data_IF_809007322006
#
_entry.id   IF_809007322006
#
_cell.length_a   1.000
_cell.length_b   1.000
_cell.length_c   1.000
_cell.angle_alpha   90.00
_cell.angle_beta   90.00
_cell.angle_gamma   90.00
#
_symmetry.space_group_name_H-M   'P 1'
#
loop_
_entity.id
_entity.type
_entity.pdbx_description
1 polymer ?
#
# COMPACT_ATOMS: atom_id res chain seq x y z
N UNK A 1 8.24 -11.61 -4.40
CA UNK A 1 7.99 -11.56 -3.26
C UNK A 1 7.92 -9.75 -2.80
N UNK A 2 6.55 -9.00 -2.36
CA UNK A 2 6.67 -7.90 -1.78
C UNK A 2 6.15 -7.85 -0.25
N UNK A 3 7.10 -8.02 0.27
CA UNK A 3 6.71 -7.62 2.23
C UNK A 3 5.95 -6.27 2.39
N UNK A 4 5.46 -6.09 3.68
CA UNK A 4 5.07 -4.74 4.22
C UNK A 4 3.99 -4.74 4.50
N UNK A 5 2.31 -5.34 3.91
CA UNK A 5 1.26 -6.12 4.86
C UNK A 5 1.69 -6.78 5.50
N UNK A 6 2.78 -7.59 5.56
CA UNK A 6 2.71 -8.89 6.20
C UNK A 6 4.26 -9.58 5.44
N UNK A 7 5.27 -9.85 6.54
CA UNK A 7 6.32 -10.67 5.61
C UNK A 7 6.39 -11.80 4.97
N UNK A 8 5.75 -12.46 4.08
CA UNK A 8 5.50 -13.90 3.56
C UNK A 8 4.27 -12.86 2.02
N UNK A 9 4.33 -11.94 2.02
CA UNK A 9 3.49 -11.14 0.95
C UNK A 9 3.94 -11.44 -0.33
N UNK A 10 3.43 -11.55 -1.25
CA UNK A 10 3.72 -11.84 -2.90
C UNK A 10 2.52 -11.07 -4.01
N UNK A 11 3.12 -11.10 -4.83
CA UNK A 11 1.87 -10.51 -6.05
C UNK A 11 1.92 -11.69 -7.22
N UNK A 12 1.42 -11.97 -7.83
CA UNK A 12 1.67 -13.09 -9.08
C UNK A 12 1.37 -11.77 -10.19
N UNK A 13 2.13 -12.32 -11.02
CA UNK A 13 1.84 -11.76 -12.63
C UNK A 13 1.65 -12.67 -13.11
N UNK A 14 0.68 -12.73 -14.13
CA UNK A 14 0.40 -13.72 -15.19
C UNK A 14 0.54 -12.65 -16.69
N UNK A 15 1.50 -13.21 -17.34
CA UNK A 15 1.99 -12.39 -18.72
C UNK A 15 1.48 -12.36 -19.87
N UNK A 16 0.49 -13.91 -19.88
CA UNK A 16 0.34 -14.19 -21.16
C UNK A 16 -1.27 -13.63 -21.08
N UNK A 17 -1.73 -13.63 -19.92
CA UNK A 17 -3.49 -12.58 -19.79
C UNK A 17 -2.93 -11.20 -19.43
N UNK A 18 -1.79 -10.44 -19.32
CA UNK A 18 -1.50 -9.31 -18.87
C UNK A 18 -2.13 -8.52 -17.34
N UNK A 19 -1.96 -9.47 -15.97
CA UNK A 19 -2.79 -9.22 -14.79
C UNK A 19 -1.81 -9.48 -13.96
N UNK A 20 -2.12 -9.05 -12.99
CA UNK A 20 -1.03 -8.91 -11.30
C UNK A 20 -2.33 -8.88 -10.67
N UNK A 21 -2.19 -10.06 -9.82
CA UNK A 21 -3.11 -10.37 -8.60
C UNK A 21 -2.09 -10.07 -7.46
N UNK A 22 -2.77 -9.39 -6.89
CA UNK A 22 -1.52 -8.37 -5.81
C UNK A 22 -1.74 -8.93 -3.95
N UNK A 23 -2.90 -9.26 -3.87
CA UNK A 23 -3.14 -9.86 -2.21
C UNK A 23 -3.69 -8.66 -1.84
N UNK A 24 -3.20 -8.52 -0.12
CA UNK A 24 -3.60 -7.32 0.47
C UNK A 24 -2.47 -6.14 0.06
N UNK A 25 -1.47 -6.12 -0.56
CA UNK A 25 -0.23 -5.25 -0.69
C UNK A 25 -0.67 -4.07 -1.52
N UNK A 26 -1.68 -3.89 -2.40
CA UNK A 26 -2.01 -2.89 -2.93
C UNK A 26 -3.87 -2.72 -3.06
N UNK A 27 -4.84 -1.67 -3.04
CA UNK A 27 -5.99 -1.36 -2.92
C UNK A 27 -6.09 0.02 -3.00
N UNK A 28 -7.94 0.63 -2.73
CA UNK A 28 -8.01 1.57 -2.75
C UNK A 28 -8.69 1.58 -1.00
N UNK A 29 -8.79 2.94 -0.80
CA UNK A 29 -8.79 2.91 1.06
C UNK A 29 -8.11 2.27 1.75
N UNK A 30 -7.75 1.80 2.31
CA UNK A 30 -7.48 1.39 3.95
C UNK A 30 -6.84 0.71 3.49
N UNK A 31 -4.80 1.08 3.86
CA UNK A 31 -3.88 -0.37 3.64
C UNK A 31 -3.57 -0.30 4.96
N UNK A 32 -3.42 -1.36 5.71
CA UNK A 32 -3.21 -1.80 6.19
C UNK A 32 -1.39 -2.42 6.62
N UNK A 33 -0.74 -1.59 7.09
CA UNK A 33 0.98 -1.62 7.74
C UNK A 33 1.40 -1.62 9.24
N UNK A 34 -0.05 -0.98 9.92
CA UNK A 34 0.62 -1.26 11.48
C UNK A 34 0.15 -2.74 11.92
N UNK A 35 -0.33 -3.47 11.65
CA UNK A 35 -0.41 -4.78 11.94
C UNK A 35 0.85 -5.73 12.49
N UNK A 36 0.92 -6.47 13.33
CA UNK A 36 1.73 -6.71 13.91
C UNK A 36 3.16 -7.30 13.25
N UNK A 37 3.27 -8.03 12.44
CA UNK A 37 4.10 -7.97 11.22
C UNK A 37 4.37 -6.89 9.96
N UNK A 38 3.71 -6.27 10.05
CA UNK A 38 4.05 -4.85 8.52
C UNK A 38 5.05 -4.21 9.30
N UNK A 39 5.53 -3.77 7.90
CA UNK A 39 6.53 -3.49 7.61
C UNK A 39 6.57 -2.33 6.64
N UNK A 40 6.13 -1.00 7.10
CA UNK A 40 6.25 0.62 6.45
C UNK A 40 7.99 0.93 5.09
N UNK A 41 8.67 -0.03 5.60
CA UNK A 41 9.93 0.89 5.17
C UNK A 41 9.94 -0.64 4.10
N UNK A 42 9.48 -1.62 4.07
CA UNK A 42 9.35 -2.85 3.01
C UNK A 42 8.23 -3.05 2.79
N UNK A 43 7.21 -1.54 2.79
CA UNK A 43 6.06 -1.79 1.54
C UNK A 43 6.49 -0.95 0.78
N UNK A 44 7.26 0.07 0.95
CA UNK A 44 7.87 1.02 -0.01
C UNK A 44 8.75 0.43 -0.86
N UNK A 45 9.73 -0.27 -0.54
CA UNK A 45 10.48 -1.05 -1.97
C UNK A 45 9.85 -2.38 -2.41
N UNK A 46 8.52 -2.55 -1.96
CA UNK A 46 7.88 -3.32 -2.27
C UNK A 46 6.79 -2.70 -3.77
N UNK A 47 6.58 -1.48 -3.41
CA UNK A 47 6.05 -0.53 -4.22
C UNK A 47 6.63 -0.58 -5.40
N UNK A 48 7.78 -0.24 -5.34
CA UNK A 48 9.02 0.54 -6.38
C UNK A 48 9.23 -0.62 -7.30
N UNK A 49 9.24 -2.32 -6.52
CA UNK A 49 9.10 -3.29 -7.31
C UNK A 49 7.91 -3.81 -8.21
N UNK A 50 6.90 -3.67 -7.64
CA UNK A 50 5.67 -3.56 -8.65
C UNK A 50 5.24 -2.87 -9.96
N UNK A 51 5.64 -1.49 -9.23
CA UNK A 51 5.94 -0.15 -10.54
C UNK A 51 6.76 -0.73 -11.68
N UNK A 52 7.64 -1.60 -11.48
CA UNK A 52 8.89 -1.67 -12.58
C UNK A 52 8.13 -2.95 -13.23
N UNK A 53 7.29 -3.62 -12.88
CA UNK A 53 5.92 -4.45 -13.68
C UNK A 53 5.10 -3.88 -14.34
N UNK A 54 4.25 -2.97 -14.40
CA UNK A 54 3.50 -3.01 -14.46
C UNK A 54 3.14 -2.21 -16.11
N UNK A 55 4.20 -2.40 -17.02
CA UNK A 55 4.82 -2.27 -18.45
C UNK A 55 4.10 -3.54 -18.77
N UNK A 56 4.04 -4.53 -18.37
CA UNK A 56 3.36 -6.09 -18.42
C UNK A 56 2.15 -6.56 -17.95
N UNK A 57 1.59 -5.51 -17.72
CA UNK A 57 0.02 -5.56 -16.82
C UNK A 57 -1.08 -4.51 -17.40
N UNK A 58 -2.19 -5.01 -17.79
CA UNK A 58 -3.28 -3.93 -17.55
C UNK A 58 -3.99 -3.91 -16.78
N UNK A 59 -4.56 -4.79 -15.65
CA UNK A 59 -5.25 -4.62 -14.78
C UNK A 59 -4.99 -5.64 -13.72
N UNK A 60 -4.89 -4.75 -12.32
CA UNK A 60 -4.82 -5.41 -10.89
C UNK A 60 -5.78 -5.66 -10.21
N UNK A 61 -5.47 -7.05 -9.82
CA UNK A 61 -6.91 -7.32 -8.53
C UNK A 61 -6.47 -7.74 -7.31
N UNK A 62 -6.59 -6.57 -6.45
CA UNK A 62 -6.37 -6.52 -4.60
C UNK A 62 -7.03 -7.92 -4.56
N UNK A 63 -6.65 -8.23 -3.44
CA UNK A 63 -7.83 -9.32 -2.41
C UNK A 63 -9.20 -8.62 -2.11
N UNK A 64 -9.33 -7.19 -2.10
CA UNK A 64 -10.08 -6.49 -1.47
C UNK A 64 -10.74 -5.52 -2.84
N UNK A 65 -11.72 -4.89 -2.85
CA UNK A 65 -12.70 -3.69 -3.34
C UNK A 65 -12.31 -4.01 -4.97
N UNK A 66 -12.57 -3.04 -5.72
CA UNK A 66 -12.10 -2.66 -7.24
C UNK A 66 -10.63 -3.09 -7.94
N UNK A 67 -10.59 -3.48 -9.07
CA UNK A 67 -9.71 -3.85 -9.86
C UNK A 67 -8.92 -2.65 -9.81
N UNK A 68 -7.95 -2.26 -10.22
CA UNK A 68 -6.91 -1.14 -10.58
C UNK A 68 -6.51 -0.93 -11.58
N UNK A 69 -5.75 0.16 -12.36
CA UNK A 69 -5.22 0.39 -13.31
C UNK A 69 -3.62 0.69 -13.11
N UNK A 70 -2.85 0.11 -13.62
CA UNK A 70 -1.69 0.41 -13.69
C UNK A 70 -1.28 2.03 -13.12
N UNK A 71 -1.93 3.02 -13.66
CA UNK A 71 -1.95 4.11 -13.42
C UNK A 71 -2.36 4.59 -12.09
N UNK A 72 -3.39 3.88 -11.67
CA UNK A 72 -3.97 3.81 -10.08
C UNK A 72 -2.42 3.50 -9.01
N UNK A 73 -1.91 1.88 -9.74
CA UNK A 73 -0.49 1.35 -8.90
C UNK A 73 -0.14 3.11 -8.64
N UNK A 74 0.53 3.14 -9.39
CA UNK A 74 1.86 4.82 -9.80
C UNK A 74 1.38 5.46 -8.66
N UNK A 75 -0.13 5.96 -8.77
CA UNK A 75 -0.87 7.22 -8.12
C UNK A 75 -0.63 6.50 -6.35
N UNK A 76 -0.59 5.22 -6.22
CA UNK A 76 -0.99 4.60 -5.02
C UNK A 76 0.92 4.64 -4.29
N UNK A 77 2.03 4.39 -5.33
CA UNK A 77 3.31 4.82 -5.02
C UNK A 77 3.52 5.87 -4.08
N UNK A 78 3.05 6.78 -5.42
CA UNK A 78 3.59 8.50 -5.04
C UNK A 78 3.05 8.98 -3.77
N UNK A 79 1.85 8.62 -3.36
CA UNK A 79 1.19 9.11 -2.18
C UNK A 79 1.80 8.06 -1.17
N UNK A 80 2.33 6.91 -1.47
CA UNK A 80 2.80 7.16 -0.20
C UNK A 80 4.35 7.46 -0.06
N UNK A 81 5.14 7.88 -0.93
CA UNK A 81 6.11 8.27 -0.82
C UNK A 81 6.18 9.93 -0.47
N UNK A 82 4.94 10.39 -0.81
CA UNK A 82 4.76 11.36 0.23
C UNK A 82 4.41 11.15 1.37
N UNK A 83 3.96 10.49 1.89
CA UNK A 83 3.71 10.09 3.32
C UNK A 83 5.27 9.60 3.90
N UNK A 84 5.98 8.97 3.29
CA UNK A 84 7.05 8.60 3.39
C UNK A 84 8.32 10.03 3.85
N UNK A 85 8.28 10.93 3.28
CA UNK A 85 8.80 12.16 2.79
C UNK A 85 8.69 13.36 3.99
N UNK A 86 7.50 12.46 4.82
CA UNK A 86 6.69 13.50 5.40
C UNK A 86 6.46 15.06 5.09
N UNK A 87 5.86 14.86 3.92
CA UNK A 87 4.73 16.04 3.44
C UNK A 87 3.20 15.93 3.40
N UNK A 88 3.26 14.88 4.55
CA UNK A 88 0.96 14.45 4.72
C UNK A 88 1.53 14.32 6.29
N UNK A 89 0.70 15.33 6.97
CA UNK A 89 0.24 14.80 8.52
C UNK A 89 -0.45 13.79 8.64
N UNK A 90 0.01 13.27 10.01
CA UNK A 90 -0.67 11.90 10.62
C UNK A 90 -2.26 12.70 10.49
N UNK A 91 -3.63 12.10 10.68
CA UNK A 91 -4.69 11.84 10.95
C UNK A 91 -5.27 11.00 11.68
N UNK A 92 -4.83 10.96 13.18
CA UNK A 92 -5.73 9.53 13.75
C UNK A 92 -6.81 9.41 13.86
N UNK A 93 -7.49 10.75 13.95
CA UNK A 93 -8.87 10.58 14.02
C UNK A 93 -9.88 9.74 12.68
N UNK A 94 -9.02 9.41 11.51
CA UNK A 94 -9.14 9.19 10.33
C UNK A 94 -9.24 7.29 10.35
N UNK A 95 -8.59 6.95 11.33
CA UNK A 95 -8.64 5.50 11.53
C UNK A 95 -9.99 4.78 12.54
N UNK A 96 -10.44 4.01 11.75
CA UNK A 96 -11.55 2.80 12.34
C UNK A 96 -11.64 3.28 13.67
N UNK A 97 -12.49 3.10 14.68
CA UNK A 97 -12.20 3.36 15.88
C UNK A 97 -11.74 1.76 16.80
N UNK A 98 -12.15 0.90 16.09
CA UNK A 98 -10.97 -0.47 16.26
C UNK A 98 -9.64 -0.77 15.96
N UNK A 99 -9.17 0.48 15.95
CA UNK A 99 -7.51 0.61 15.94
C UNK A 99 -7.16 2.15 16.18
N UNK A 100 -7.98 2.67 16.53
CA UNK A 100 -7.44 3.82 17.52
C UNK A 100 -6.32 3.85 18.26
N UNK A 101 -5.42 4.45 18.44
CA UNK A 101 -4.38 4.48 19.12
C UNK A 101 -3.17 4.51 18.86
N UNK A 102 -2.13 3.37 19.36
CA UNK A 102 -0.53 3.50 19.05
C UNK A 102 -0.21 3.52 17.70
N UNK A 103 -1.30 4.00 16.83
CA UNK A 103 -1.25 3.75 15.19
C UNK A 103 -1.35 5.24 14.88
N UNK A 104 -0.68 5.61 13.52
CA UNK A 104 -1.24 6.98 12.24
C UNK A 104 -1.41 6.71 11.33
N UNK A 105 -2.30 7.64 10.93
CA UNK A 105 -3.12 7.15 10.01
C UNK A 105 -2.73 8.46 9.39
N UNK A 106 -2.55 8.16 7.60
CA UNK A 106 -2.17 9.54 6.24
C UNK A 106 -3.04 9.18 5.50
N UNK A 107 -3.76 10.16 5.32
CA UNK A 107 -4.77 10.46 4.10
C UNK A 107 -4.29 10.99 2.60
N UNK A 108 -4.06 9.98 1.71
CA UNK A 108 -3.75 10.34 0.27
C UNK A 108 -4.98 10.67 -0.61
N UNK A 109 -5.53 11.67 -1.28
CA UNK A 109 -6.04 11.30 -1.96
C UNK A 109 -7.43 10.27 -2.02
N UNK A 110 -7.32 8.90 -2.66
CA UNK A 110 -8.58 7.43 -2.53
C UNK A 110 -7.46 6.63 -1.56
N UNK A 111 -6.13 6.83 -0.94
CA UNK A 111 -5.53 6.01 -0.21
C UNK A 111 -5.20 6.83 1.26
N UNK A 112 -5.97 4.88 2.52
CA UNK A 112 -5.62 5.93 3.64
C UNK A 112 -4.69 4.95 4.70
N UNK A 113 -3.48 5.25 4.86
CA UNK A 113 -2.42 4.32 5.09
C UNK A 113 -2.55 3.67 6.32
N UNK A 114 -2.15 3.28 7.05
CA UNK A 114 -2.39 2.79 8.61
C UNK A 114 -1.22 2.44 8.76
N UNK A 115 0.05 2.71 9.91
CA UNK A 115 1.51 2.32 10.02
C UNK A 115 1.25 2.39 11.64
N UNK A 116 2.22 1.52 12.19
CA UNK A 116 2.50 1.78 14.06
C UNK A 116 3.05 3.44 13.69
N UNK A 117 2.89 3.50 14.88
CA UNK A 117 3.13 5.11 15.65
C UNK A 117 5.03 5.16 15.11
N UNK A 118 5.25 6.31 15.30
CA UNK A 118 6.17 6.99 14.42
C UNK A 118 7.11 5.96 13.54
N UNK A 119 6.36 5.55 12.91
CA UNK A 119 7.20 4.38 11.95
C UNK A 119 7.93 4.85 10.67
N UNK A 120 7.64 6.13 9.98
CA UNK A 120 7.63 6.46 8.88
C UNK A 120 8.70 7.58 8.71
N UNK A 121 9.80 7.49 7.73
CA UNK A 121 10.84 8.53 7.61
C UNK A 121 11.51 8.56 8.33
N UNK A 122 12.43 7.70 9.23
CA UNK A 122 13.22 7.06 9.96
C UNK A 122 14.26 6.64 9.22
#
# INVERSE_FOLDING_TARGET
HTPGHAPGAVVLLDRDARILLAGDTLRFGTILLMLKKGDPAAYRQSLDRIVALLDAVDVVYPAHGAPMTPDDVRALRDAYESVWAGNVPSTPERAPAMWAGDIDAYQVDRFLFLTPRDSIGV
#
